data_IF_454183790973
#
_entry.id   IF_454183790973
#
_cell.length_a   1.000
_cell.length_b   1.000
_cell.length_c   1.000
_cell.angle_alpha   90.00
_cell.angle_beta   90.00
_cell.angle_gamma   90.00
#
_symmetry.space_group_name_H-M   'P 1'
#
loop_
_entity.id
_entity.type
_entity.pdbx_description
1 polymer ?
#
# COMPACT_ATOMS: atom_id res chain seq x y z
N UNK A 1 -13.27 -26.13 -7.70
CA UNK A 1 -12.76 -25.82 -7.89
C UNK A 1 -12.39 -25.53 -7.78
N UNK A 2 -12.86 -25.14 -8.34
CA UNK A 2 -11.82 -24.28 -7.73
C UNK A 2 -11.80 -24.08 -7.54
N UNK A 3 -11.99 -24.36 -7.23
CA UNK A 3 -11.21 -23.67 -6.77
C UNK A 3 -11.28 -23.38 -6.49
N UNK A 4 -10.64 -23.48 -7.11
CA UNK A 4 -10.39 -22.46 -7.10
C UNK A 4 -10.02 -22.36 -7.14
N UNK A 5 -10.20 -22.49 -7.13
CA UNK A 5 -9.82 -22.10 -6.87
C UNK A 5 -9.11 -21.99 -6.61
N UNK A 6 -8.88 -22.16 -6.84
CA UNK A 6 -8.60 -22.08 -6.66
C UNK A 6 -7.77 -21.13 -6.87
N UNK A 7 -7.08 -21.44 -7.04
CA UNK A 7 -6.80 -21.14 -6.87
C UNK A 7 -5.91 -20.71 -6.52
N UNK A 8 -5.97 -21.52 -6.44
CA UNK A 8 -4.43 -21.43 -6.12
C UNK A 8 -4.32 -20.01 -6.31
N UNK A 9 -4.58 -19.36 -6.66
CA UNK A 9 -4.45 -18.00 -6.51
C UNK A 9 -4.27 -16.78 -5.24
N UNK A 10 -4.92 -17.76 -4.57
CA UNK A 10 -4.79 -17.48 -2.90
C UNK A 10 -2.83 -17.77 -2.20
N UNK A 11 -2.66 -18.29 -3.14
CA UNK A 11 -1.12 -19.06 -2.67
C UNK A 11 0.28 -17.88 -2.88
N UNK A 12 -0.20 -16.76 -4.17
CA UNK A 12 1.07 -15.98 -4.23
C UNK A 12 0.60 -14.79 -3.23
N UNK A 13 -0.27 -15.33 -2.35
CA UNK A 13 -0.77 -13.59 -1.41
C UNK A 13 0.16 -13.66 -0.45
N UNK A 14 0.76 -15.04 -0.16
CA UNK A 14 1.82 -14.78 1.06
C UNK A 14 3.13 -13.96 0.47
N UNK A 15 3.32 -14.22 -0.53
CA UNK A 15 4.51 -13.45 -1.06
C UNK A 15 4.27 -11.99 -1.52
N UNK A 16 3.91 -11.64 -1.05
CA UNK A 16 3.62 -10.29 -1.43
C UNK A 16 4.91 -9.17 -1.34
N UNK A 17 5.54 -8.85 -2.07
CA UNK A 17 6.98 -7.88 -2.08
C UNK A 17 6.79 -7.02 -1.54
N UNK A 18 7.96 -5.76 -1.49
CA UNK A 18 7.60 -4.79 -0.42
C UNK A 18 6.97 -3.64 -1.55
N UNK A 19 7.69 -3.78 -2.86
CA UNK A 19 6.98 -2.87 -3.76
C UNK A 19 5.49 -2.47 -3.70
N UNK A 20 4.77 -3.96 -3.50
CA UNK A 20 3.32 -4.29 -3.74
C UNK A 20 2.82 -3.66 -2.17
N UNK A 21 3.33 -3.80 -1.46
CA UNK A 21 2.76 -3.63 0.07
C UNK A 21 2.69 -1.95 -0.07
N UNK A 22 3.83 -1.25 -0.18
CA UNK A 22 4.31 -0.19 -0.30
C UNK A 22 3.09 0.48 -1.26
N UNK A 23 3.28 0.21 -2.27
CA UNK A 23 1.81 0.91 -2.93
C UNK A 23 0.59 0.56 -2.99
N UNK A 24 0.30 -0.80 -2.07
CA UNK A 24 -1.07 -1.01 -1.37
C UNK A 24 -1.49 0.08 -0.55
N UNK A 25 -0.09 0.28 0.56
CA UNK A 25 -0.57 1.66 1.27
C UNK A 25 -0.92 2.95 0.94
N UNK A 26 -0.09 3.20 -0.23
CA UNK A 26 0.01 4.54 -1.18
C UNK A 26 -1.31 4.84 -1.57
N UNK A 27 -2.10 3.58 -1.99
CA UNK A 27 -3.32 3.67 -3.15
C UNK A 27 -4.18 3.83 -2.09
N UNK A 28 -4.24 3.44 -0.70
CA UNK A 28 -5.04 3.64 0.43
C UNK A 28 -5.25 4.90 0.89
N UNK A 29 -4.21 5.29 0.65
CA UNK A 29 -4.12 7.02 1.33
C UNK A 29 -4.28 7.43 0.79
N UNK A 30 -4.33 7.62 -1.02
CA UNK A 30 -4.58 8.07 -1.76
C UNK A 30 -6.09 8.88 -2.17
N UNK A 31 -6.75 7.62 -1.80
CA UNK A 31 -8.01 7.32 -2.19
C UNK A 31 -8.80 7.95 -1.35
N UNK A 32 -8.46 8.92 0.04
CA UNK A 32 -9.08 9.46 0.51
C UNK A 32 -8.17 10.72 0.93
N UNK A 33 -8.71 12.19 0.72
CA UNK A 33 -8.49 13.54 0.69
C UNK A 33 -8.52 13.75 2.03
N UNK A 34 -8.73 13.14 2.80
CA UNK A 34 -8.36 13.58 4.77
C UNK A 34 -7.54 12.61 5.49
N UNK A 35 -6.95 12.01 4.49
CA UNK A 35 -5.70 10.84 5.14
C UNK A 35 -6.77 9.77 5.80
N UNK A 36 -5.81 8.88 5.86
CA UNK A 36 -5.94 7.54 6.21
C UNK A 36 -5.79 7.43 7.90
N UNK A 37 -6.20 6.59 8.85
CA UNK A 37 -4.96 6.20 10.24
C UNK A 37 -5.27 4.95 10.00
N UNK A 38 -3.85 5.03 11.10
CA UNK A 38 -3.13 3.36 10.84
C UNK A 38 -3.59 1.97 10.70
N UNK A 39 -4.91 2.38 12.15
CA UNK A 39 -5.53 1.17 11.57
C UNK A 39 -6.39 0.87 10.37
N UNK A 40 -7.18 1.93 10.04
CA UNK A 40 -7.58 1.79 8.38
C UNK A 40 -6.66 1.14 7.53
N UNK A 41 -5.43 1.74 7.14
CA UNK A 41 -4.55 1.69 6.60
C UNK A 41 -4.31 0.07 6.82
N UNK A 42 -3.86 -0.37 7.97
CA UNK A 42 -3.71 -1.55 8.52
C UNK A 42 -4.52 -2.41 7.48
N UNK A 43 -5.32 -2.78 8.17
CA UNK A 43 -6.61 -3.19 7.35
C UNK A 43 -7.32 -3.12 6.28
N UNK A 44 -6.98 -2.52 5.61
CA UNK A 44 -7.23 -1.88 3.92
C UNK A 44 -6.03 -2.93 3.18
N UNK A 45 -4.66 -2.61 3.56
CA UNK A 45 -3.25 -3.26 2.75
C UNK A 45 -3.54 -4.77 3.82
N UNK A 46 -3.93 -5.41 4.34
CA UNK A 46 -3.76 -6.34 4.91
C UNK A 46 -2.84 -6.80 5.79
N UNK A 47 -2.39 -5.97 6.19
CA UNK A 47 -1.08 -6.09 7.42
C UNK A 47 -1.45 -6.59 8.98
N UNK A 48 -0.49 -6.74 9.42
CA UNK A 48 -0.71 -6.96 10.67
C UNK A 48 0.06 -5.43 11.37
N UNK A 49 0.40 -5.21 13.28
CA UNK A 49 0.16 -4.23 13.04
C UNK A 49 2.10 -3.81 13.38
N UNK A 50 2.79 -4.69 14.03
CA UNK A 50 4.17 -4.35 13.29
C UNK A 50 5.06 -4.67 12.28
N UNK A 51 4.34 -4.88 11.19
CA UNK A 51 4.29 -4.53 9.58
C UNK A 51 3.84 -3.32 9.32
N UNK A 52 2.52 -2.70 9.98
CA UNK A 52 2.09 -1.63 9.59
C UNK A 52 3.20 -0.57 10.17
N UNK A 53 3.21 -0.79 11.24
CA UNK A 53 4.45 0.26 11.39
C UNK A 53 5.78 0.22 11.04
N UNK A 54 5.98 -0.50 10.60
CA UNK A 54 7.47 -0.80 9.90
C UNK A 54 7.43 0.55 8.66
N UNK A 55 6.45 -0.42 7.90
CA UNK A 55 6.38 0.71 6.24
C UNK A 55 5.78 1.98 6.67
N UNK A 56 4.85 2.39 7.82
CA UNK A 56 4.66 3.95 7.72
C UNK A 56 5.74 4.48 8.34
N UNK A 57 7.06 3.76 8.98
CA UNK A 57 7.58 4.71 9.70
C UNK A 57 8.46 4.62 7.81
N UNK A 58 9.27 3.83 7.24
CA UNK A 58 9.58 4.08 6.05
C UNK A 58 9.03 4.93 4.95
N UNK A 59 8.02 4.89 5.01
CA UNK A 59 7.18 6.00 4.17
C UNK A 59 7.19 7.26 4.77
N UNK A 60 7.66 7.82 5.93
CA UNK A 60 7.48 8.70 6.12
C UNK A 60 8.98 9.26 5.99
N UNK A 61 9.73 8.48 6.50
CA UNK A 61 11.19 8.93 6.46
C UNK A 61 11.16 9.58 4.52
N UNK A 62 10.60 8.20 3.56
CA UNK A 62 11.03 8.48 2.71
C UNK A 62 10.29 10.15 1.64
N UNK A 63 10.00 10.28 2.70
CA UNK A 63 8.76 11.82 2.38
C UNK A 63 7.83 11.43 1.36
N UNK A 64 7.16 9.54 1.07
CA UNK A 64 5.84 9.88 0.87
C UNK A 64 4.33 9.96 1.15
N UNK A 65 4.53 9.93 2.52
CA UNK A 65 3.23 10.25 3.23
C UNK A 65 3.90 11.16 4.23
N UNK A 66 3.17 12.03 4.68
CA UNK A 66 3.24 13.13 6.04
C UNK A 66 2.07 12.50 6.93
N UNK A 67 2.59 13.01 8.01
CA UNK A 67 1.35 12.70 9.55
C UNK A 67 0.81 14.13 9.38
N UNK A 68 -0.69 13.98 9.88
CA UNK A 68 -1.32 15.14 10.72
C UNK A 68 -1.34 15.17 12.09
N UNK A 69 -1.78 16.61 12.00
CA UNK A 69 -2.21 16.84 13.84
C UNK A 69 -3.49 16.23 13.61
N UNK A 70 -4.06 15.64 12.83
CA UNK A 70 -5.47 14.64 12.98
C UNK A 70 -5.29 13.35 13.12
N UNK A 71 -3.94 12.72 13.33
CA UNK A 71 -3.35 11.47 13.80
C UNK A 71 -3.89 10.48 12.12
N UNK A 72 -3.65 11.67 10.89
CA UNK A 72 -4.04 10.96 9.76
C UNK A 72 -2.52 11.06 8.91
N UNK A 73 -2.74 9.76 7.80
CA UNK A 73 -1.25 10.50 6.75
C UNK A 73 -2.22 10.21 5.43
N UNK A 74 -1.37 11.42 4.95
CA UNK A 74 -1.50 12.08 3.65
C UNK A 74 -0.69 11.29 2.55
N UNK A 75 -0.90 11.31 1.34
CA UNK A 75 0.09 11.31 0.24
C UNK A 75 0.75 12.30 -0.06
N UNK A 76 1.93 12.13 -0.42
CA UNK A 76 2.56 13.57 -0.86
C UNK A 76 2.99 13.53 -2.43
N UNK A 77 3.17 14.47 -3.34
CA UNK A 77 2.95 14.53 -4.23
C UNK A 77 4.41 13.40 -4.60
N UNK A 78 5.22 13.23 -4.20
CA UNK A 78 6.24 11.88 -4.61
C UNK A 78 5.70 10.68 -4.21
N UNK A 79 5.24 10.02 -3.56
CA UNK A 79 4.41 9.24 -3.06
C UNK A 79 3.71 9.15 -4.26
N UNK A 80 2.39 9.80 -4.94
CA UNK A 80 1.38 9.71 -6.15
C UNK A 80 2.73 9.38 -6.87
N UNK A 81 3.52 10.03 -7.45
CA UNK A 81 4.31 10.00 -8.40
C UNK A 81 4.89 8.23 -7.96
N UNK A 82 5.42 7.65 -7.12
CA UNK A 82 5.96 6.74 -7.38
C UNK A 82 4.93 5.44 -7.56
N UNK A 83 3.49 5.66 -7.03
CA UNK A 83 2.64 5.03 -7.36
C UNK A 83 2.27 4.73 -8.60
N UNK A 84 2.09 5.86 -9.21
CA UNK A 84 2.21 6.54 -10.32
C UNK A 84 2.94 5.22 -11.88
N UNK A 85 4.34 5.34 -11.13
CA UNK A 85 5.21 4.30 -11.76
C UNK A 85 5.32 2.81 -11.66
N UNK A 86 4.39 3.09 -10.16
CA UNK A 86 4.15 1.48 -10.17
C UNK A 86 3.23 0.54 -11.31
N UNK A 87 1.80 1.58 -10.82
CA UNK A 87 1.11 1.07 -12.11
C UNK A 87 1.47 1.39 -13.77
N UNK A 88 2.06 2.34 -13.85
CA UNK A 88 2.84 2.02 -14.87
C UNK A 88 3.81 0.85 -15.61
N UNK A 89 4.78 0.20 -14.41
CA UNK A 89 5.62 -0.93 -14.92
C UNK A 89 4.40 -1.97 -15.16
N UNK A 90 3.52 -2.04 -14.00
CA UNK A 90 2.46 -3.52 -14.31
C UNK A 90 2.19 -3.71 -15.19
N UNK A 91 1.31 -2.46 -15.92
CA UNK A 91 0.71 -2.16 -17.38
C UNK A 91 2.01 -2.85 -18.31
N UNK A 92 3.09 -2.74 -18.12
CA UNK A 92 4.27 -3.06 -19.30
C UNK A 92 4.82 -4.28 -19.11
N UNK A 93 4.12 -4.79 -17.92
CA UNK A 93 4.96 -6.15 -17.52
C UNK A 93 3.83 -7.30 -18.20
N UNK A 94 2.86 -6.94 -17.82
CA UNK A 94 1.41 -7.56 -18.44
C UNK A 94 1.20 -8.00 -19.89
N UNK A 95 2.07 -7.14 -20.49
CA UNK A 95 1.89 -7.17 -21.63
C UNK A 95 3.12 -8.34 -22.54
#
# INVERSE_FOLDING_TARGET
>A
MLRSKSLPISHTFKYRDRVSIISDILATVKNSRKGRRKTQIMQSANLNYTQTKKYLDYLLICGYLVFTEKETYLITNEGSRFLQLFYLQRIRMVR
#
